data_IF_800620885609
#
_entry.id   IF_800620885609
#
_cell.length_a   1.000
_cell.length_b   1.000
_cell.length_c   1.000
_cell.angle_alpha   90.00
_cell.angle_beta   90.00
_cell.angle_gamma   90.00
#
_symmetry.space_group_name_H-M   'P 1'
#
loop_
_entity.id
_entity.type
_entity.pdbx_description
1 polymer ?
#
# COMPACT_ATOMS: atom_id res chain seq x y z
N UNK A 1 -28.61 5.42 34.17
CA UNK A 1 -29.34 4.41 32.64
C UNK A 1 -28.99 3.87 32.36
N UNK A 2 -29.04 2.12 32.34
CA UNK A 2 -28.14 1.64 31.84
C UNK A 2 -28.75 1.15 30.60
N UNK A 3 -27.81 1.69 29.79
CA UNK A 3 -28.02 1.88 28.05
C UNK A 3 -27.21 0.56 27.42
N UNK A 4 -28.17 -0.31 27.37
CA UNK A 4 -28.30 -1.61 26.65
C UNK A 4 -27.60 -1.30 25.28
N UNK A 5 -27.83 -0.96 24.73
CA UNK A 5 -27.37 0.24 23.13
C UNK A 5 -25.68 0.09 23.40
N UNK A 6 -25.29 0.64 24.56
CA UNK A 6 -23.75 1.01 24.56
C UNK A 6 -23.23 -0.23 25.27
N UNK A 7 -24.29 -1.31 26.29
CA UNK A 7 -23.12 -2.41 26.60
C UNK A 7 -23.48 -3.20 24.57
N UNK A 8 -24.59 -3.63 24.26
CA UNK A 8 -24.43 -4.32 22.70
C UNK A 8 -23.14 -3.62 21.96
N UNK A 9 -22.94 -1.95 21.95
CA UNK A 9 -21.89 -1.52 21.39
C UNK A 9 -20.10 -1.68 21.65
N UNK A 10 -20.17 -2.44 23.38
CA UNK A 10 -19.26 -2.34 24.01
C UNK A 10 -18.10 -3.19 23.39
N UNK A 11 -18.62 -4.67 22.85
CA UNK A 11 -17.78 -5.48 21.95
C UNK A 11 -16.39 -4.96 20.77
N UNK A 12 -17.34 -3.73 20.45
CA UNK A 12 -17.17 -3.21 18.72
C UNK A 12 -16.26 -1.97 19.12
N UNK A 13 -16.82 -1.43 20.44
CA UNK A 13 -15.73 0.09 20.58
C UNK A 13 -14.35 -0.95 21.31
N UNK A 14 -14.78 -1.85 22.45
CA UNK A 14 -13.49 -2.59 22.90
C UNK A 14 -12.85 -2.96 21.66
N UNK A 15 -13.20 -3.56 20.47
CA UNK A 15 -12.37 -3.57 18.98
C UNK A 15 -11.40 -2.92 18.55
N UNK A 16 -12.19 -1.54 18.55
CA UNK A 16 -11.52 -0.49 18.23
C UNK A 16 -10.44 0.53 19.05
N UNK A 17 -10.82 0.24 20.71
CA UNK A 17 -9.68 0.52 21.35
C UNK A 17 -8.70 -0.04 21.42
N UNK A 18 -8.46 -1.36 21.56
CA UNK A 18 -7.72 -2.63 21.88
C UNK A 18 -6.53 -2.27 20.38
N UNK A 19 -7.02 -1.42 19.50
CA UNK A 19 -5.98 -1.42 18.06
C UNK A 19 -5.83 -2.41 17.01
N UNK A 20 -7.05 -3.54 17.68
CA UNK A 20 -7.14 -5.04 16.57
C UNK A 20 -8.13 -4.26 15.63
N UNK A 21 -8.87 -3.37 15.73
CA UNK A 21 -9.54 -2.85 14.62
C UNK A 21 -8.67 -2.41 13.31
N UNK A 22 -7.08 -1.91 13.54
CA UNK A 22 -6.57 -1.15 12.47
C UNK A 22 -5.71 -2.43 12.22
N UNK A 23 -5.50 -3.94 12.88
CA UNK A 23 -4.57 -4.43 12.57
C UNK A 23 -5.16 -5.60 11.39
N UNK A 24 -6.05 -6.37 11.67
CA UNK A 24 -6.42 -7.26 11.19
C UNK A 24 -7.41 -6.68 9.64
N UNK A 25 -8.00 -5.58 9.66
CA UNK A 25 -8.57 -5.55 8.71
C UNK A 25 -7.75 -4.78 7.47
N UNK A 26 -6.47 -4.06 7.91
CA UNK A 26 -5.31 -3.51 7.11
C UNK A 26 -4.68 -5.21 6.43
N UNK A 27 -4.55 -6.52 7.59
CA UNK A 27 -3.85 -7.12 7.09
C UNK A 27 -4.86 -8.21 5.76
N UNK A 28 -5.56 -8.07 6.24
CA UNK A 28 -6.76 -8.46 5.00
C UNK A 28 -6.80 -8.07 3.59
N UNK A 29 -6.50 -6.32 3.87
CA UNK A 29 -5.99 -5.26 2.55
C UNK A 29 -5.27 -5.63 1.73
N UNK A 30 -3.94 -6.41 2.33
CA UNK A 30 -2.72 -6.41 1.63
C UNK A 30 -2.93 -7.67 1.02
N UNK A 31 -3.87 -8.82 1.67
CA UNK A 31 -3.50 -10.06 1.16
C UNK A 31 -4.91 -10.08 -0.02
N UNK A 32 -6.26 -9.29 0.14
CA UNK A 32 -6.68 -9.19 -1.06
C UNK A 32 -5.84 -8.44 -2.37
N UNK A 33 -5.60 -7.60 -2.48
CA UNK A 33 -4.81 -6.66 -2.88
C UNK A 33 -3.33 -7.51 -3.47
N UNK A 34 -2.98 -8.59 -3.01
CA UNK A 34 -1.75 -9.40 -3.46
C UNK A 34 -2.37 -10.81 -4.19
N UNK A 35 -3.89 -10.94 -4.36
CA UNK A 35 -4.78 -12.11 -4.75
C UNK A 35 -5.17 -11.22 -5.79
N UNK A 36 -5.74 -10.19 -5.62
CA UNK A 36 -6.59 -9.55 -7.37
C UNK A 36 -5.12 -9.23 -8.25
N UNK A 37 -4.05 -9.06 -7.59
CA UNK A 37 -2.45 -8.62 -9.03
C UNK A 37 -2.51 -9.83 -9.66
N UNK A 38 -2.77 -11.01 -8.80
CA UNK A 38 -2.62 -12.44 -9.54
C UNK A 38 -3.93 -12.96 -10.79
N UNK A 39 -5.32 -12.48 -9.91
CA UNK A 39 -6.33 -12.75 -10.75
C UNK A 39 -6.17 -11.72 -12.03
N UNK A 40 -5.74 -10.69 -11.95
CA UNK A 40 -5.11 -10.00 -12.74
C UNK A 40 -5.42 -10.10 -14.40
N UNK A 41 -3.63 -10.93 -14.62
CA UNK A 41 -3.64 -11.80 -15.56
C UNK A 41 -4.51 -13.05 -16.04
N UNK A 42 -5.37 -13.42 -15.45
CA UNK A 42 -5.96 -14.70 -15.74
C UNK A 42 -6.97 -13.93 -16.52
N UNK A 43 -7.67 -12.47 -15.77
CA UNK A 43 -9.17 -12.06 -16.25
C UNK A 43 -8.72 -11.16 -17.65
N UNK A 44 -7.44 -11.02 -17.77
CA UNK A 44 -7.14 -10.11 -19.68
C UNK A 44 -7.20 -11.54 -20.26
N UNK A 45 -6.77 -12.40 -19.85
CA UNK A 45 -6.62 -13.41 -20.43
C UNK A 45 -7.60 -14.12 -20.96
N UNK A 46 -8.77 -14.11 -20.10
CA UNK A 46 -10.13 -14.53 -20.59
C UNK A 46 -10.63 -13.79 -21.44
N UNK A 47 -10.98 -12.17 -21.31
CA UNK A 47 -11.12 -11.24 -22.01
C UNK A 47 -10.32 -11.66 -23.73
N UNK A 48 -9.38 -11.93 -23.80
CA UNK A 48 -8.95 -11.61 -25.12
C UNK A 48 -9.63 -12.83 -26.02
N UNK A 49 -10.01 -13.65 -24.95
CA UNK A 49 -9.70 -15.28 -25.41
C UNK A 49 -11.44 -15.11 -25.81
N UNK A 50 -12.12 -14.49 -24.84
CA UNK A 50 -13.66 -13.99 -25.17
C UNK A 50 -14.03 -12.88 -26.42
N UNK A 51 -12.89 -12.18 -26.73
CA UNK A 51 -12.98 -11.44 -28.13
C UNK A 51 -12.43 -11.85 -29.39
N UNK A 52 -12.48 -13.02 -29.74
CA UNK A 52 -11.68 -14.31 -30.56
C UNK A 52 -10.16 -13.42 -31.30
N UNK A 53 -9.39 -12.79 -30.08
CA UNK A 53 -8.28 -12.17 -30.16
C UNK A 53 -7.75 -13.12 -31.29
N UNK A 54 -7.08 -14.32 -30.59
CA UNK A 54 -6.00 -15.23 -31.29
C UNK A 54 -6.99 -15.80 -32.99
N UNK A 55 -7.85 -15.14 -33.04
CA UNK A 55 -8.43 -16.05 -34.65
C UNK A 55 -8.28 -15.03 -35.49
N UNK A 56 -8.26 -13.92 -35.21
CA UNK A 56 -8.51 -12.62 -35.87
C UNK A 56 -7.28 -11.84 -36.20
N UNK A 57 -6.22 -11.87 -34.61
CA UNK A 57 -4.82 -10.89 -34.87
C UNK A 57 -3.98 -11.52 -36.10
N UNK A 58 -3.10 -10.52 -36.55
CA UNK A 58 -2.03 -11.31 -37.27
C UNK A 58 -1.13 -11.41 -36.39
N UNK A 59 0.08 -12.39 -36.92
CA UNK A 59 1.11 -13.42 -35.95
C UNK A 59 2.08 -12.57 -35.45
N UNK A 60 2.31 -10.71 -35.67
CA UNK A 60 3.21 -10.12 -35.46
C UNK A 60 2.08 -9.79 -34.12
N UNK A 61 0.69 -9.17 -34.15
CA UNK A 61 0.08 -9.22 -32.76
C UNK A 61 -0.04 -10.37 -31.78
N UNK A 62 -0.11 -11.27 -32.45
CA UNK A 62 -0.08 -12.31 -31.11
C UNK A 62 1.00 -12.40 -30.32
N UNK A 63 2.39 -12.60 -31.11
CA UNK A 63 3.64 -12.66 -30.54
C UNK A 63 3.71 -11.74 -29.81
N UNK A 64 3.23 -9.84 -29.83
CA UNK A 64 3.20 -9.01 -29.16
C UNK A 64 2.94 -9.51 -27.71
N UNK A 65 1.36 -9.73 -27.82
CA UNK A 65 0.32 -9.68 -26.92
C UNK A 65 0.69 -11.34 -25.88
N UNK A 66 1.75 -12.09 -26.52
CA UNK A 66 2.47 -13.18 -25.71
C UNK A 66 3.99 -12.63 -24.85
N UNK A 67 3.99 -11.87 -25.34
CA UNK A 67 5.24 -10.96 -24.47
C UNK A 67 4.69 -9.84 -23.40
N UNK A 68 3.87 -9.18 -23.96
CA UNK A 68 2.82 -8.70 -22.98
C UNK A 68 2.43 -8.87 -21.72
N UNK A 69 2.15 -10.29 -22.34
CA UNK A 69 1.44 -11.47 -21.34
C UNK A 69 2.52 -11.78 -20.40
N UNK A 70 3.47 -12.38 -20.61
CA UNK A 70 4.73 -12.58 -19.82
C UNK A 70 5.25 -11.31 -18.98
N UNK A 71 4.75 -10.47 -19.46
CA UNK A 71 5.34 -9.24 -18.58
C UNK A 71 4.15 -9.05 -17.78
N UNK A 72 3.19 -9.12 -17.73
CA UNK A 72 1.82 -9.00 -16.94
C UNK A 72 1.91 -10.24 -15.66
N UNK A 73 2.34 -11.18 -16.22
CA UNK A 73 2.49 -12.06 -15.13
C UNK A 73 3.59 -11.87 -14.13
N UNK A 74 4.84 -11.41 -14.79
CA UNK A 74 6.08 -11.21 -14.30
C UNK A 74 5.51 -9.82 -13.12
N UNK A 75 4.81 -9.45 -13.59
CA UNK A 75 4.64 -7.75 -12.50
C UNK A 75 3.75 -8.29 -12.02
N UNK A 76 2.40 -9.52 -12.16
CA UNK A 76 1.62 -9.84 -11.08
C UNK A 76 2.20 -10.46 -10.09
N UNK A 77 3.10 -11.43 -9.54
CA UNK A 77 4.08 -12.08 -9.50
C UNK A 77 4.75 -11.20 -8.67
N UNK A 78 5.32 -10.33 -8.71
CA UNK A 78 6.61 -9.51 -8.34
C UNK A 78 5.76 -8.49 -7.30
N UNK A 79 4.44 -8.13 -7.49
CA UNK A 79 3.26 -7.33 -6.95
C UNK A 79 3.00 -8.82 -5.46
N UNK A 80 2.35 -9.58 -6.18
CA UNK A 80 2.51 -10.65 -4.62
C UNK A 80 3.07 -10.90 -3.89
N UNK A 81 4.41 -11.10 -4.51
CA UNK A 81 5.36 -11.06 -3.37
C UNK A 81 5.82 -10.02 -2.37
N UNK A 82 5.62 -8.73 -3.16
CA UNK A 82 5.97 -7.30 -2.59
C UNK A 82 4.91 -7.44 -1.39
N UNK A 83 3.53 -7.16 -1.86
CA UNK A 83 2.47 -7.19 -0.88
C UNK A 83 2.22 -8.42 0.46
N UNK A 84 2.52 -9.71 -0.32
CA UNK A 84 2.59 -10.27 1.27
C UNK A 84 3.95 -9.86 1.88
N UNK A 85 4.95 -9.70 1.57
CA UNK A 85 6.39 -9.36 2.32
C UNK A 85 5.97 -8.39 3.47
N UNK A 86 5.48 -7.08 2.64
CA UNK A 86 4.93 -6.43 3.07
C UNK A 86 3.91 -6.05 4.67
N UNK A 87 2.88 -7.40 4.27
CA UNK A 87 2.37 -8.41 5.10
C UNK A 87 2.82 -8.35 6.76
N UNK A 88 3.49 -9.22 6.37
CA UNK A 88 4.48 -9.52 7.37
C UNK A 88 5.34 -8.75 8.44
N UNK A 89 5.56 -7.92 7.67
CA UNK A 89 6.26 -6.37 8.34
C UNK A 89 5.58 -5.67 9.24
N UNK A 90 4.06 -5.58 8.25
CA UNK A 90 2.78 -4.73 9.26
C UNK A 90 3.21 -5.54 10.45
N UNK A 91 3.32 -6.89 10.99
CA UNK A 91 2.76 -7.09 12.37
C UNK A 91 3.75 -6.70 13.86
N UNK A 92 4.99 -6.67 12.75
CA UNK A 92 6.15 -5.99 13.19
C UNK A 92 6.15 -4.22 13.90
N UNK A 93 5.31 -3.62 13.07
CA UNK A 93 5.12 -2.01 13.19
C UNK A 93 4.21 -2.18 13.95
N UNK A 94 3.81 -2.60 14.82
CA UNK A 94 2.49 -2.61 15.48
C UNK A 94 3.08 -3.10 17.05
N UNK A 95 3.57 -2.84 17.40
CA UNK A 95 3.78 -2.88 18.92
C UNK A 95 2.50 -2.54 19.25
N UNK A 96 2.11 -3.21 20.47
CA UNK A 96 0.76 -2.96 21.24
C UNK A 96 1.16 -1.66 22.46
N UNK A 97 1.81 -1.03 22.77
CA UNK A 97 2.33 -0.62 23.50
C UNK A 97 2.04 1.18 23.16
N UNK A 98 2.07 1.71 21.86
CA UNK A 98 1.79 2.63 21.21
C UNK A 98 0.41 3.39 20.92
N UNK A 99 -0.11 4.65 21.74
CA UNK A 99 -1.40 5.07 21.55
C UNK A 99 -1.64 5.45 20.08
N UNK A 100 -0.70 5.74 19.30
CA UNK A 100 -1.46 6.15 18.09
C UNK A 100 -0.90 4.89 17.11
N UNK A 101 -1.88 3.88 16.93
CA UNK A 101 -1.62 2.95 15.96
C UNK A 101 -2.11 3.45 14.29
N UNK A 102 -2.76 4.44 14.30
CA UNK A 102 -3.25 4.45 12.60
C UNK A 102 -2.22 5.10 11.90
N UNK A 103 -1.38 5.76 12.53
CA UNK A 103 -0.51 6.50 11.35
C UNK A 103 0.49 6.10 11.19
N UNK A 104 0.69 5.15 11.80
CA UNK A 104 2.06 3.89 11.63
C UNK A 104 1.48 3.04 10.64
N UNK A 105 0.23 2.49 10.41
CA UNK A 105 -0.41 1.47 9.78
C UNK A 105 -0.68 2.56 8.36
N UNK A 106 -1.03 3.91 8.28
CA UNK A 106 -1.04 4.75 7.26
C UNK A 106 -0.24 4.72 6.34
N UNK A 107 1.35 4.82 7.12
CA UNK A 107 2.61 5.27 6.28
C UNK A 107 3.05 4.23 5.80
N UNK A 108 2.60 2.78 6.21
CA UNK A 108 3.17 1.61 5.34
C UNK A 108 2.81 1.49 4.45
N UNK A 109 1.24 1.45 4.84
CA UNK A 109 0.03 1.63 3.23
C UNK A 109 0.87 2.21 2.22
N UNK A 110 1.05 3.88 2.86
CA UNK A 110 1.16 4.88 1.66
C UNK A 110 2.49 4.59 1.09
N UNK A 111 3.58 3.74 1.71
CA UNK A 111 5.07 3.29 1.23
C UNK A 111 4.50 2.18 0.01
N UNK A 112 4.08 1.29 0.48
CA UNK A 112 3.62 0.19 -0.24
C UNK A 112 2.72 0.25 -1.40
N UNK A 113 1.93 1.10 -1.40
CA UNK A 113 1.08 1.33 -2.69
C UNK A 113 2.16 2.52 -3.91
N UNK A 114 3.11 3.12 -2.86
CA UNK A 114 4.26 4.01 -3.65
C UNK A 114 4.95 2.85 -4.82
N UNK A 115 5.75 2.41 -3.67
CA UNK A 115 6.41 1.10 -4.29
C UNK A 115 5.66 0.31 -5.30
N UNK A 116 4.49 -0.36 -5.27
CA UNK A 116 3.66 -0.70 -5.91
C UNK A 116 3.43 -0.25 -7.45
N UNK A 117 2.70 1.08 -7.47
CA UNK A 117 2.73 1.81 -8.68
C UNK A 117 4.07 2.21 -9.25
N UNK A 118 5.04 2.25 -8.36
CA UNK A 118 6.43 3.07 -9.12
C UNK A 118 7.23 1.62 -10.11
N UNK A 119 6.86 0.25 -8.93
CA UNK A 119 7.05 -0.57 -9.91
C UNK A 119 6.37 -0.97 -11.50
N UNK A 120 4.76 -0.37 -11.48
CA UNK A 120 4.54 -1.32 -12.26
C UNK A 120 4.40 -0.30 -13.57
N UNK A 121 4.70 1.26 -12.62
CA UNK A 121 4.64 2.61 -13.81
C UNK A 121 6.02 2.49 -14.54
N UNK A 122 7.60 2.44 -13.75
CA UNK A 122 8.83 2.40 -14.26
C UNK A 122 9.09 1.33 -14.46
N UNK A 123 9.04 0.21 -14.49
CA UNK A 123 9.73 -0.96 -14.81
C UNK A 123 8.59 -2.15 -15.57
N UNK A 124 7.31 -2.32 -15.24
CA UNK A 124 6.30 -2.91 -16.31
C UNK A 124 5.95 -2.10 -17.26
N UNK A 125 5.28 -0.74 -17.10
CA UNK A 125 5.20 0.25 -18.36
C UNK A 125 6.53 0.62 -18.95
N UNK A 126 7.98 0.71 -18.69
CA UNK A 126 8.69 0.42 -19.90
C UNK A 126 9.02 -0.65 -20.40
N UNK A 127 8.57 -1.77 -19.61
CA UNK A 127 8.96 -3.36 -20.90
C UNK A 127 7.71 -3.35 -21.75
N UNK A 128 6.19 -2.64 -21.23
CA UNK A 128 4.89 -2.79 -22.28
C UNK A 128 5.63 -2.06 -23.40
N UNK A 129 5.83 -0.61 -23.04
CA UNK A 129 6.23 0.73 -23.37
C UNK A 129 6.95 -0.09 -24.94
N UNK A 130 8.61 -0.55 -25.10
CA UNK A 130 8.96 -1.22 -25.64
C UNK A 130 8.64 -2.04 -26.34
N UNK A 131 7.74 -3.21 -26.13
CA UNK A 131 6.99 -4.45 -26.81
C UNK A 131 5.85 -3.61 -27.77
N UNK A 132 5.56 -2.52 -27.29
CA UNK A 132 4.38 -1.82 -27.85
C UNK A 132 5.09 -1.13 -29.03
N UNK A 133 6.09 -0.49 -28.98
CA UNK A 133 6.86 0.67 -29.42
C UNK A 133 7.55 -0.61 -30.51
N UNK A 134 7.93 -1.75 -30.63
CA UNK A 134 8.15 -2.67 -31.58
C UNK A 134 7.59 -3.20 -32.61
N UNK A 135 6.38 -3.81 -31.82
CA UNK A 135 5.36 -4.43 -32.37
C UNK A 135 4.28 -3.99 -33.21
N UNK A 136 3.69 -3.29 -32.61
CA UNK A 136 1.88 -2.49 -32.31
C UNK A 136 2.28 -1.02 -32.56
N UNK A 137 3.34 -0.58 -32.59
CA UNK A 137 3.15 1.30 -33.12
C UNK A 137 2.65 2.16 -33.98
N UNK A 138 2.84 0.87 -35.40
CA UNK A 138 2.04 1.82 -36.31
C UNK A 138 0.03 1.73 -36.28
N UNK A 139 0.01 -0.06 -35.60
CA UNK A 139 -1.29 -0.48 -35.96
C UNK A 139 -2.07 0.58 -34.60
N UNK A 140 -1.43 0.58 -33.39
CA UNK A 140 -1.95 1.65 -32.60
C UNK A 140 -2.10 3.01 -32.42
N UNK A 141 -1.92 3.63 -33.49
CA UNK A 141 -1.10 5.12 -33.68
C UNK A 141 -2.58 5.86 -33.71
N UNK A 142 -3.49 5.49 -34.20
CA UNK A 142 -4.88 6.21 -34.05
C UNK A 142 -5.74 5.80 -33.09
N UNK A 143 -5.41 4.78 -31.83
CA UNK A 143 -6.42 4.65 -31.14
C UNK A 143 -5.58 5.38 -29.85
N UNK A 144 -4.69 4.95 -30.04
CA UNK A 144 -3.65 5.33 -28.76
C UNK A 144 -2.26 6.21 -29.54
N UNK A 145 -2.13 7.62 -29.25
CA UNK A 145 -0.84 8.12 -29.70
C UNK A 145 0.35 7.76 -28.72
N UNK A 146 0.25 7.11 -28.01
CA UNK A 146 1.74 6.89 -27.51
C UNK A 146 3.10 7.31 -28.27
N UNK A 147 3.86 8.85 -27.45
CA UNK A 147 4.13 9.20 -27.87
C UNK A 147 6.12 8.52 -28.41
N UNK A 148 6.13 8.26 -29.46
CA UNK A 148 7.87 7.57 -29.33
C UNK A 148 8.67 7.78 -28.85
N UNK A 149 8.92 7.19 -27.65
CA UNK A 149 9.65 7.83 -26.58
C UNK A 149 9.52 7.71 -25.01
N UNK A 150 8.20 7.60 -25.06
CA UNK A 150 7.54 7.21 -23.45
C UNK A 150 8.26 6.31 -22.78
N UNK A 151 8.82 5.53 -22.96
CA UNK A 151 9.51 4.40 -22.15
C UNK A 151 10.66 5.53 -21.33
N UNK A 152 11.02 6.40 -21.86
CA UNK A 152 12.08 6.85 -21.21
C UNK A 152 11.68 7.64 -20.42
N UNK A 153 10.72 8.07 -20.09
CA UNK A 153 10.00 9.12 -19.13
C UNK A 153 9.29 7.94 -17.92
N UNK A 154 8.61 6.59 -18.30
CA UNK A 154 8.07 5.98 -17.13
C UNK A 154 9.29 5.63 -16.26
N UNK A 155 10.31 5.33 -15.92
CA UNK A 155 10.89 5.43 -15.08
C UNK A 155 11.35 6.21 -14.18
N UNK A 156 11.43 7.36 -14.80
CA UNK A 156 11.17 8.59 -14.24
C UNK A 156 10.01 9.02 -13.62
N UNK A 157 8.77 8.67 -13.80
CA UNK A 157 7.38 8.74 -13.17
C UNK A 157 7.58 7.34 -12.07
N UNK A 158 7.87 6.20 -12.62
CA UNK A 158 7.87 5.71 -11.32
C UNK A 158 9.09 5.44 -10.06
N UNK A 159 10.28 6.45 -10.85
CA UNK A 159 11.01 6.66 -9.87
C UNK A 159 10.65 7.97 -8.33
N UNK A 160 10.21 8.62 -9.23
CA UNK A 160 8.91 10.12 -8.68
C UNK A 160 7.98 9.30 -7.63
N UNK A 161 7.32 8.65 -8.13
CA UNK A 161 6.19 7.96 -7.21
C UNK A 161 7.06 7.09 -6.06
N UNK A 162 7.45 6.53 -6.09
CA UNK A 162 8.11 5.81 -5.08
C UNK A 162 9.34 7.10 -4.09
N UNK A 163 10.02 7.93 -4.41
CA UNK A 163 10.31 8.94 -4.09
C UNK A 163 9.50 9.60 -2.83
N UNK A 164 8.64 10.29 -3.52
CA UNK A 164 7.30 11.07 -3.29
C UNK A 164 6.55 10.09 -2.01
N UNK A 165 6.02 8.92 -2.52
CA UNK A 165 5.62 8.04 -1.12
C UNK A 165 6.15 8.09 -0.19
N UNK A 166 6.97 7.58 -0.51
CA UNK A 166 8.46 7.25 1.16
C UNK A 166 8.53 8.48 1.36
N UNK A 167 8.74 10.01 1.25
CA UNK A 167 8.46 11.22 1.84
C UNK A 167 7.44 10.89 2.81
N UNK A 168 5.93 10.95 2.02
CA UNK A 168 4.92 11.29 2.54
C UNK A 168 5.15 9.98 3.76
N UNK A 169 5.42 8.24 3.51
CA UNK A 169 5.28 7.18 4.73
C UNK A 169 6.13 8.29 5.89
N UNK A 170 7.51 9.02 5.60
CA UNK A 170 8.55 9.27 6.59
C UNK A 170 7.86 10.14 7.32
N UNK A 171 7.08 11.45 6.67
CA UNK A 171 6.33 12.22 7.19
C UNK A 171 5.25 11.77 8.18
N UNK A 172 4.34 11.11 8.01
CA UNK A 172 3.52 10.52 8.88
C UNK A 172 4.27 9.34 9.49
N UNK A 173 5.62 8.65 9.67
CA UNK A 173 6.07 8.63 10.95
C UNK A 173 6.93 9.63 11.95
N UNK A 174 7.53 10.37 11.82
CA UNK A 174 7.61 11.55 12.26
C UNK A 174 6.54 12.25 13.22
N UNK A 175 5.75 12.14 12.39
CA UNK A 175 4.01 12.91 13.27
C UNK A 175 4.19 11.71 14.52
N UNK A 176 3.85 10.66 13.81
CA UNK A 176 3.69 9.69 15.04
C UNK A 176 4.67 9.46 16.08
N UNK A 177 5.79 9.36 16.13
CA UNK A 177 6.94 9.64 16.77
C UNK A 177 6.75 10.39 17.79
N UNK A 178 6.64 11.67 17.61
CA UNK A 178 6.45 12.84 17.67
C UNK A 178 5.17 13.18 19.07
N UNK A 179 3.48 12.70 18.45
CA UNK A 179 2.56 12.19 19.16
C UNK A 179 3.07 11.41 20.07
N UNK A 180 3.53 10.53 20.08
CA UNK A 180 3.60 9.47 21.06
C UNK A 180 4.98 9.70 22.24
N UNK A 181 5.80 10.44 21.51
CA UNK A 181 6.70 11.12 22.84
C UNK A 181 6.53 12.15 23.92
N UNK A 182 5.64 13.05 22.72
CA UNK A 182 5.22 14.37 23.76
C UNK A 182 4.15 13.71 24.54
N UNK A 183 3.42 13.01 24.22
CA UNK A 183 2.53 12.00 25.40
C UNK A 183 2.88 11.81 26.62
N UNK A 184 3.81 11.02 25.97
CA UNK A 184 5.03 9.85 27.44
C UNK A 184 5.53 10.88 28.10
N UNK A 185 6.03 12.06 28.01
CA UNK A 185 6.73 13.32 28.54
C UNK A 185 5.86 13.86 29.49
N UNK A 186 4.36 14.52 28.67
CA UNK A 186 3.76 14.56 29.84
C UNK A 186 2.88 13.70 31.00
N UNK A 187 2.50 12.62 30.55
CA UNK A 187 2.54 11.47 31.72
C UNK A 187 3.34 11.35 32.76
N UNK A 188 4.65 11.84 31.98
CA UNK A 188 5.93 11.42 33.23
C UNK A 188 5.53 12.72 34.17
N UNK A 189 5.62 13.86 33.52
CA UNK A 189 5.75 15.40 34.22
C UNK A 189 4.80 15.12 35.29
N UNK A 190 3.45 14.41 34.94
CA UNK A 190 2.52 15.06 35.89
C UNK A 190 2.17 13.39 36.75
N UNK A 191 3.02 13.08 37.07
CA UNK A 191 3.47 11.59 37.59
C UNK A 191 4.50 12.22 38.98
N UNK A 192 5.28 13.24 38.44
CA UNK A 192 6.05 13.25 38.80
C UNK A 192 5.79 14.94 40.04
N UNK A 193 4.65 15.52 39.20
CA UNK A 193 3.98 16.48 40.25
C UNK A 193 3.18 15.91 40.89
N UNK A 194 2.51 14.85 40.61
CA UNK A 194 2.02 14.61 42.14
C UNK A 194 1.82 13.79 43.16
N UNK A 195 3.47 13.11 42.64
CA UNK A 195 4.29 12.71 44.05
C UNK A 195 5.21 13.54 44.95
N UNK A 196 5.39 14.92 44.41
CA UNK A 196 5.80 15.98 44.91
C UNK A 196 4.82 16.93 45.99
N UNK A 197 3.66 16.80 45.35
CA UNK A 197 2.24 17.08 46.06
C UNK A 197 2.24 16.32 47.41
N UNK A 198 2.07 15.04 47.32
CA UNK A 198 1.85 13.74 47.97
C UNK A 198 3.19 13.80 49.14
N UNK A 199 4.53 14.42 49.19
CA UNK A 199 5.79 14.66 49.98
C UNK A 199 5.30 16.15 50.67
N UNK A 200 5.04 17.16 49.90
CA UNK A 200 5.00 18.12 50.70
C UNK A 200 3.89 18.42 51.43
N UNK A 201 2.44 17.36 51.03
CA UNK A 201 0.95 17.19 52.29
C UNK A 201 1.96 16.39 53.52
N UNK A 202 2.72 15.75 53.53
CA UNK A 202 3.43 14.74 54.72
C UNK A 202 4.41 15.34 55.73
N UNK A 203 4.67 16.31 54.65
CA UNK A 203 5.63 17.45 55.40
C UNK A 203 5.11 18.60 56.39
N UNK A 204 3.41 18.95 56.09
CA UNK A 204 2.83 19.77 56.64
C UNK A 204 1.70 18.89 57.95
N UNK A 205 1.71 18.07 58.21
CA UNK A 205 1.13 17.08 59.38
C UNK A 205 2.42 17.06 60.81
#
# INVERSE_FOLDING_TARGET
MNNKLFTFLDPLLGYIDNGRFFREPFRWLYVIFAVLNLLFPIFILAKVIEMDFFKYAEGKLILAFILLFIILCAGAWGSYLLWMNRKNKLKEAIQEENEFIAIPVVSHLTQTMGEWLGLYIGVIGTLCSVVIAIFAANEIRYILPIPSGMFFLMPIYGFLIVVFARLLAELYRALAVIANNTKKLTKTEAKAEAKLEDIEDIEEI
#
